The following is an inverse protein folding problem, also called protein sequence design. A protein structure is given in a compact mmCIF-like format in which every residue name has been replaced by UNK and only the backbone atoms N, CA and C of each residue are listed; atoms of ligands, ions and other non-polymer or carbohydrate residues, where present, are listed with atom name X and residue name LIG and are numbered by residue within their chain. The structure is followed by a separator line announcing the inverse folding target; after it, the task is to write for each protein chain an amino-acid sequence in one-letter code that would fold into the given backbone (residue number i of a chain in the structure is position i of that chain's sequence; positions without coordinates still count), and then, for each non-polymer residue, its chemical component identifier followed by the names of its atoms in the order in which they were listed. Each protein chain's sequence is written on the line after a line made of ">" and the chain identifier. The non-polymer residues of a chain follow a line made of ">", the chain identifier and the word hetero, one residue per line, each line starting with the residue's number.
data_IF_114591634286
#
_entry.id   IF_114591634286
#
_cell.length_a   1.000
_cell.length_b   1.000
_cell.length_c   1.000
_cell.angle_alpha   90.00
_cell.angle_beta   90.00
_cell.angle_gamma   90.00
#
_symmetry.space_group_name_H-M   'P 1'
#
loop_
_entity.id
_entity.type
_entity.pdbx_description
1 polymer ?
#
# COMPACT_ATOMS: atom_id res chain seq x y z
N UNK A 1 5.64 -7.90 10.02
CA UNK A 1 6.08 -8.62 8.67
C UNK A 1 7.20 -9.61 8.86
N UNK A 2 7.22 -10.92 9.01
CA UNK A 2 8.69 -11.59 9.08
C UNK A 2 9.56 -11.35 7.86
N UNK A 3 10.64 -11.88 8.20
CA UNK A 3 12.05 -11.87 7.08
C UNK A 3 12.05 -12.48 6.08
N UNK A 4 11.81 -12.36 4.87
CA UNK A 4 11.13 -12.43 3.67
C UNK A 4 9.75 -12.36 2.84
N UNK A 5 9.10 -11.67 3.93
CA UNK A 5 7.66 -11.12 3.01
C UNK A 5 7.93 -9.99 2.61
N UNK A 6 7.78 -9.89 1.01
CA UNK A 6 7.66 -8.86 0.28
C UNK A 6 6.47 -8.44 -0.50
N UNK A 7 6.53 -7.26 -0.92
CA UNK A 7 4.77 -6.89 -1.67
C UNK A 7 5.47 -7.63 -2.97
N UNK A 8 4.59 -8.70 -3.37
CA UNK A 8 4.52 -9.16 -4.66
C UNK A 8 3.24 -9.39 -4.90
N UNK A 9 2.25 -9.15 -5.01
CA UNK A 9 0.80 -8.93 -5.52
C UNK A 9 0.80 -9.95 -6.93
N UNK A 10 -0.39 -10.74 -7.58
CA UNK A 10 -1.04 -11.25 -8.61
C UNK A 10 -1.56 -9.74 -9.78
N UNK A 11 -1.73 -9.22 -10.72
CA UNK A 11 -2.75 -8.66 -11.45
C UNK A 11 -4.04 -8.29 -11.05
N UNK A 12 -4.14 -9.87 -10.51
CA UNK A 12 -5.70 -9.86 -10.18
C UNK A 12 -5.65 -9.12 -8.35
N UNK A 13 -5.18 -9.32 -7.73
CA UNK A 13 -4.76 -8.83 -6.27
C UNK A 13 -4.73 -7.26 -6.34
N UNK A 14 -3.46 -7.29 -7.36
CA UNK A 14 -3.53 -4.94 -7.49
C UNK A 14 -4.64 -4.77 -8.22
N UNK A 15 -5.82 -5.50 -9.48
CA UNK A 15 -7.02 -4.87 -9.38
C UNK A 15 -8.11 -4.62 -8.19
N UNK A 16 -8.18 -6.17 -7.84
CA UNK A 16 -9.41 -6.03 -6.77
C UNK A 16 -9.08 -5.21 -5.48
N UNK A 17 -7.75 -5.47 -4.41
CA UNK A 17 -7.54 -5.42 -3.34
C UNK A 17 -6.81 -4.55 -3.18
N UNK A 18 -6.69 -3.53 -3.88
CA UNK A 18 -6.04 -2.13 -4.44
C UNK A 18 -6.69 -1.35 -5.19
N UNK A 19 -7.03 -1.52 -6.51
CA UNK A 19 -7.08 -0.20 -7.37
C UNK A 19 -8.74 -0.10 -7.12
N UNK A 20 -9.50 -1.07 -6.74
CA UNK A 20 -10.91 -0.70 -6.95
C UNK A 20 -11.02 -0.26 -5.78
N UNK A 21 -10.51 -0.26 -4.71
CA UNK A 21 -11.05 -0.16 -3.36
C UNK A 21 -10.52 0.99 -2.92
N UNK A 22 -9.15 1.80 -3.96
CA UNK A 22 -8.69 3.11 -4.17
C UNK A 22 -9.89 3.74 -4.70
N UNK A 23 -10.64 3.39 -5.83
CA UNK A 23 -12.08 4.19 -6.51
C UNK A 23 -13.22 4.12 -5.44
N UNK A 24 -13.38 2.63 -4.93
CA UNK A 24 -14.96 3.04 -4.24
C UNK A 24 -15.28 3.30 -2.63
N UNK A 25 -13.54 3.50 -2.19
CA UNK A 25 -13.53 4.33 -1.05
C UNK A 25 -12.29 5.24 -1.01
N UNK A 26 -12.42 6.90 -0.75
CA UNK A 26 -11.87 7.84 -0.65
C UNK A 26 -10.73 7.87 0.59
N UNK A 27 -11.04 7.15 1.30
CA UNK A 27 -10.40 7.04 2.97
C UNK A 27 -9.55 5.78 2.17
N UNK A 28 -9.53 4.59 1.90
CA UNK A 28 -8.70 3.53 1.24
C UNK A 28 -7.07 4.36 1.33
N UNK A 29 -6.48 3.63 2.37
CA UNK A 29 -4.95 3.86 2.26
C UNK A 29 -4.43 2.38 2.13
N UNK A 30 -3.44 2.40 1.13
CA UNK A 30 -3.00 1.18 0.82
C UNK A 30 -1.09 1.76 1.39
N UNK A 31 -1.00 0.86 2.41
CA UNK A 31 0.52 0.71 3.05
C UNK A 31 1.82 0.31 2.08
N UNK A 32 1.11 -0.14 0.79
CA UNK A 32 2.27 -0.39 -0.25
C UNK A 32 2.50 0.50 -1.50
N UNK A 33 1.56 1.04 -1.86
CA UNK A 33 1.15 2.17 -2.84
C UNK A 33 1.04 3.89 -2.12
N UNK A 34 2.12 4.45 -3.19
CA UNK A 34 1.78 5.78 -2.80
C UNK A 34 1.19 6.43 -3.66
N UNK A 35 0.29 7.51 -3.27
CA UNK A 35 0.09 8.75 -4.60
C UNK A 35 0.81 9.79 -4.79
N UNK A 36 1.05 8.99 -6.24
CA UNK A 36 2.09 10.45 -6.89
C UNK A 36 1.72 10.52 -8.12
N UNK A 37 1.75 11.83 -8.94
CA UNK A 37 1.42 12.11 -9.94
C UNK A 37 2.47 11.92 -10.99
N UNK A 38 2.73 10.88 -11.37
CA UNK A 38 3.91 10.36 -12.61
C UNK A 38 4.34 10.84 -13.40
N UNK A 39 3.44 12.34 -14.50
CA UNK A 39 3.33 13.00 -15.15
C UNK A 39 4.54 14.21 -14.80
N UNK A 40 4.88 14.11 -13.44
CA UNK A 40 5.49 15.03 -13.18
C UNK A 40 6.55 14.90 -12.37
N UNK A 41 7.48 13.93 -12.02
CA UNK A 41 8.21 12.74 -12.05
C UNK A 41 9.35 12.40 -12.56
N UNK A 42 10.45 12.94 -12.52
CA UNK A 42 11.45 11.51 -13.40
C UNK A 42 11.58 10.14 -12.70
N UNK A 43 11.89 9.40 -13.76
CA UNK A 43 11.49 7.54 -12.86
C UNK A 43 12.51 7.45 -12.12
N UNK A 44 13.69 7.88 -11.77
CA UNK A 44 14.62 7.52 -10.57
C UNK A 44 14.39 8.49 -9.78
N UNK A 45 13.62 9.15 -9.67
CA UNK A 45 12.92 10.04 -8.44
C UNK A 45 11.62 9.61 -7.48
N UNK A 46 11.23 8.34 -8.36
CA UNK A 46 9.89 7.82 -7.50
C UNK A 46 10.24 6.99 -6.64
N UNK A 47 11.69 6.19 -6.22
CA UNK A 47 12.30 5.33 -5.30
C UNK A 47 12.15 6.54 -4.05
N UNK A 48 12.41 7.64 -3.96
CA UNK A 48 12.75 8.70 -2.97
C UNK A 48 11.36 8.82 -2.80
N UNK A 49 10.81 8.65 -3.57
CA UNK A 49 9.05 9.94 -3.34
C UNK A 49 8.26 8.70 -2.35
N UNK A 50 8.46 7.51 -2.85
CA UNK A 50 7.96 6.23 -2.61
C UNK A 50 8.00 6.13 -0.55
N UNK A 51 9.88 6.14 -0.54
CA UNK A 51 9.69 5.83 1.01
C UNK A 51 9.20 7.35 1.08
N UNK A 52 9.30 8.33 0.87
CA UNK A 52 8.56 9.48 1.67
C UNK A 52 7.73 9.54 1.90
N UNK A 53 6.46 9.35 0.76
CA UNK A 53 5.49 9.31 1.11
C UNK A 53 4.70 7.83 1.66
N UNK A 54 5.10 6.44 1.69
CA UNK A 54 4.76 5.95 2.67
C UNK A 54 5.02 6.18 4.27
N UNK A 55 6.37 6.39 4.58
CA UNK A 55 6.40 6.60 5.73
C UNK A 55 5.79 7.98 6.12
N UNK A 56 5.06 8.77 5.50
CA UNK A 56 4.26 10.09 6.12
C UNK A 56 3.05 9.93 6.10
N UNK A 57 2.47 8.70 5.49
CA UNK A 57 1.01 8.22 5.26
C UNK A 57 0.43 7.83 6.48
N UNK A 58 1.13 8.08 7.67
CA UNK A 58 0.63 7.45 9.34
C UNK A 58 0.01 8.71 9.54
N UNK A 59 -0.70 8.03 9.89
CA UNK A 59 -2.11 9.33 10.56
C UNK A 59 -1.47 9.81 11.70
N UNK A 60 -1.90 10.34 12.95
CA UNK A 60 -1.55 11.08 13.97
C UNK A 60 -2.09 10.65 14.97
N UNK A 61 -2.72 9.45 14.45
CA UNK A 61 -3.91 8.90 15.89
C UNK A 61 -3.87 7.27 15.73
N UNK A 62 -3.17 6.79 15.40
CA UNK A 62 -2.99 5.16 15.66
C UNK A 62 -1.64 4.77 16.20
N UNK A 63 -2.13 4.74 17.37
CA UNK A 63 -1.08 4.38 18.59
C UNK A 63 -1.56 2.46 18.63
N UNK A 64 -2.15 1.60 17.64
CA UNK A 64 -2.03 0.32 17.54
C UNK A 64 -0.97 -0.22 16.98
N UNK A 65 -0.40 -0.96 17.51
CA UNK A 65 1.08 -1.94 16.92
C UNK A 65 0.29 -3.05 15.66
N UNK A 66 0.41 -3.23 14.63
CA UNK A 66 0.72 -4.24 13.94
C UNK A 66 -0.59 -5.27 14.01
N UNK A 67 -1.93 -4.84 13.12
CA UNK A 67 -2.86 -5.69 12.88
C UNK A 67 -2.47 -4.90 10.73
N UNK A 68 -2.22 -5.96 10.38
CA UNK A 68 -2.11 -6.08 8.87
C UNK A 68 -4.30 -5.84 8.50
N UNK A 69 -4.44 -4.76 7.89
CA UNK A 69 -6.15 -4.83 6.98
C UNK A 69 -6.74 -6.10 7.44
N UNK A 70 -7.20 -6.47 8.12
CA UNK A 70 -8.07 -7.98 8.07
C UNK A 70 -8.59 -8.76 6.56
N UNK A 71 -8.70 -7.70 5.51
CA UNK A 71 -8.77 -7.89 4.87
C UNK A 71 -7.63 -8.36 3.02
N UNK A 72 -6.51 -7.72 4.04
CA UNK A 72 -4.76 -8.14 3.36
C UNK A 72 -4.46 -9.86 3.95
N UNK A 73 -5.06 -9.58 5.36
CA UNK A 73 -4.36 -10.55 5.62
C UNK A 73 -4.93 -12.25 5.60
N UNK A 74 -6.44 -11.90 4.99
CA UNK A 74 -7.27 -12.71 4.58
C UNK A 74 -6.71 -13.35 3.00
N UNK A 75 -6.03 -12.65 2.05
CA UNK A 75 -5.71 -12.79 1.11
C UNK A 75 -4.31 -13.69 0.88
N UNK A 76 -3.72 -13.32 2.16
CA UNK A 76 -2.28 -13.98 2.23
C UNK A 76 -2.31 -15.06 2.90
N UNK A 77 -3.34 -16.05 3.69
CA UNK A 77 -3.75 -16.42 4.56
C UNK A 77 -4.45 -17.71 3.24
N UNK A 78 -4.83 -17.28 2.43
CA UNK A 78 -5.43 -18.38 1.02
C UNK A 78 -4.22 -19.01 0.59
N UNK A 79 -3.10 -18.82 1.09
CA UNK A 79 -1.88 -19.30 -0.33
C UNK A 79 -0.69 -19.96 0.80
#
# INVERSE_FOLDING_TARGET
>A
MSPGFRFHPTDEELITCYLMNKINDATFTGRAIADVDLNKCEPWELPVLAISLLTVKRTPNETSPMLLDPEVQAVEECR
#
